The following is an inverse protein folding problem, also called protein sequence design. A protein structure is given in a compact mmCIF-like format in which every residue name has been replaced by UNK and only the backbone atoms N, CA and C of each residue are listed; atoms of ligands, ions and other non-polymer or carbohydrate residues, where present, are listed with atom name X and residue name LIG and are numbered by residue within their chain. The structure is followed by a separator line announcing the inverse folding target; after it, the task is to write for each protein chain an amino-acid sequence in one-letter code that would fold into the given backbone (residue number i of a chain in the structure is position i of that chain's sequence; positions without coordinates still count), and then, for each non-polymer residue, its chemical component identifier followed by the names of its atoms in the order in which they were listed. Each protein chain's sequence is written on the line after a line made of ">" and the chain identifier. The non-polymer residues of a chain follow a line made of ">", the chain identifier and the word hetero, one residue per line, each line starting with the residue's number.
data_IF_295876384759
#
_entry.id   IF_295876384759
#
_cell.length_a   1.000
_cell.length_b   1.000
_cell.length_c   1.000
_cell.angle_alpha   90.00
_cell.angle_beta   90.00
_cell.angle_gamma   90.00
#
_symmetry.space_group_name_H-M   'P 1'
#
loop_
_entity.id
_entity.type
_entity.pdbx_description
1 polymer ?
#
# COMPACT_ATOMS: atom_id res chain seq x y z
N UNK A 1 19.39 -4.64 25.77
CA UNK A 1 19.55 -5.42 24.09
C UNK A 1 19.93 -6.94 24.57
N UNK A 2 19.40 -8.28 24.37
CA UNK A 2 20.92 -9.46 24.64
C UNK A 2 21.66 -9.51 22.95
N UNK A 3 22.70 -9.83 23.42
CA UNK A 3 23.23 -10.31 22.17
C UNK A 3 23.24 -11.18 21.07
N UNK A 4 22.11 -12.17 21.31
CA UNK A 4 21.30 -12.91 20.34
C UNK A 4 20.39 -11.73 19.45
N UNK A 5 19.78 -11.24 20.16
CA UNK A 5 18.82 -10.01 19.54
C UNK A 5 19.46 -8.40 18.85
N UNK A 6 20.89 -8.55 18.92
CA UNK A 6 21.63 -7.71 18.13
C UNK A 6 22.05 -8.65 17.19
N UNK A 7 22.22 -9.64 17.20
CA UNK A 7 22.85 -10.72 16.44
C UNK A 7 21.73 -10.42 15.44
N UNK A 8 20.37 -10.80 15.57
CA UNK A 8 18.99 -10.88 14.60
C UNK A 8 19.19 -9.57 13.91
N UNK A 9 18.73 -8.50 14.71
CA UNK A 9 19.34 -7.25 13.97
C UNK A 9 19.91 -7.04 13.07
N UNK A 10 21.08 -7.23 13.13
CA UNK A 10 22.45 -7.08 12.01
C UNK A 10 22.41 -7.75 10.92
N UNK A 11 21.63 -8.95 11.14
CA UNK A 11 21.12 -10.08 10.01
C UNK A 11 20.44 -9.54 9.10
N UNK A 12 19.26 -8.89 10.14
CA UNK A 12 18.24 -8.03 9.21
C UNK A 12 18.42 -7.37 8.46
N UNK A 13 19.36 -6.29 8.53
CA UNK A 13 20.41 -4.95 7.89
C UNK A 13 21.22 -5.42 7.25
N UNK A 14 22.05 -6.92 6.79
CA UNK A 14 22.44 -6.97 6.01
C UNK A 14 22.32 -7.22 4.50
N UNK A 15 20.78 -7.60 4.26
CA UNK A 15 19.70 -7.46 3.25
C UNK A 15 18.84 -6.06 2.85
N UNK A 16 18.84 -5.41 3.92
CA UNK A 16 17.72 -4.62 4.10
C UNK A 16 17.39 -2.92 2.53
N UNK A 17 18.76 -3.29 2.39
CA UNK A 17 18.98 -2.13 0.67
C UNK A 17 18.27 -3.17 -0.24
N UNK A 18 18.46 -4.64 -0.50
CA UNK A 18 17.80 -5.34 -1.49
C UNK A 18 16.81 -5.60 -1.30
N UNK A 19 15.87 -5.54 -0.20
CA UNK A 19 14.31 -5.83 0.20
C UNK A 19 13.57 -4.35 -0.47
N UNK A 20 14.36 -3.24 0.49
CA UNK A 20 13.53 -2.11 0.07
C UNK A 20 13.89 -1.63 -1.50
N UNK A 21 14.64 -1.50 -1.99
CA UNK A 21 15.11 -1.58 -3.45
C UNK A 21 14.11 -2.18 -4.26
N UNK A 22 13.75 -3.97 -4.23
CA UNK A 22 12.91 -4.45 -4.20
C UNK A 22 10.86 -4.05 -4.18
N UNK A 23 10.79 -3.63 -2.72
CA UNK A 23 9.86 -2.69 -2.56
C UNK A 23 9.32 -1.45 -3.51
N UNK A 24 10.33 -0.96 -3.78
CA UNK A 24 9.95 0.37 -4.05
C UNK A 24 9.67 0.22 -5.39
N UNK A 25 10.74 -0.82 -6.58
CA UNK A 25 9.60 -1.29 -7.44
C UNK A 25 8.92 -1.42 -7.69
N UNK A 26 7.90 -2.83 -7.08
CA UNK A 26 7.61 -3.44 -7.08
C UNK A 26 5.99 -2.45 -7.00
N UNK A 27 5.95 -1.36 -5.74
CA UNK A 27 5.36 -0.72 -5.85
C UNK A 27 4.90 0.48 -7.01
N UNK A 28 5.76 1.23 -7.22
CA UNK A 28 5.61 1.98 -8.05
C UNK A 28 4.98 1.43 -9.70
N UNK A 29 5.35 0.07 -9.96
CA UNK A 29 4.58 -0.87 -11.25
C UNK A 29 3.07 -1.03 -10.33
N UNK A 30 3.22 -1.00 -8.91
CA UNK A 30 1.49 -1.35 -8.88
C UNK A 30 0.25 0.35 -8.87
N UNK A 31 1.42 0.95 -8.28
CA UNK A 31 0.65 2.16 -8.45
C UNK A 31 0.74 2.55 -9.65
N UNK A 32 1.44 2.41 -10.97
CA UNK A 32 0.62 2.78 -12.19
C UNK A 32 -0.36 1.96 -12.57
N UNK A 33 -0.21 1.08 -12.02
CA UNK A 33 -1.59 -0.33 -12.54
C UNK A 33 -2.94 0.35 -11.74
N UNK A 34 -2.47 0.50 -10.31
CA UNK A 34 -4.35 1.21 -10.11
C UNK A 34 -4.40 2.58 -10.37
N UNK A 35 -3.23 3.27 -10.97
CA UNK A 35 -3.29 4.54 -11.28
C UNK A 35 -4.51 4.51 -12.63
N UNK A 36 -4.11 3.60 -13.39
CA UNK A 36 -4.74 3.49 -14.42
C UNK A 36 -6.54 2.30 -14.50
N UNK A 37 -6.77 2.27 -13.29
CA UNK A 37 -7.78 1.16 -13.40
C UNK A 37 -8.85 1.49 -13.51
N UNK A 38 -9.76 1.08 -13.99
CA UNK A 38 -11.40 1.98 -14.45
C UNK A 38 -11.83 1.64 -12.99
N UNK A 39 -11.99 0.92 -12.00
CA UNK A 39 -12.40 0.75 -10.93
C UNK A 39 -11.90 1.66 -9.97
N UNK A 40 -10.46 2.18 -9.88
CA UNK A 40 -9.93 3.05 -9.01
C UNK A 40 -10.53 4.42 -9.27
N UNK A 41 -10.55 5.20 -7.97
CA UNK A 41 -11.42 6.25 -8.26
C UNK A 41 -9.95 7.57 -8.06
N UNK A 42 -8.77 7.66 -7.13
CA UNK A 42 -7.76 8.00 -6.40
C UNK A 42 -6.39 6.84 -6.01
N UNK A 43 -5.30 6.94 -6.24
CA UNK A 43 -4.31 6.82 -5.83
C UNK A 43 -3.85 7.97 -5.04
N UNK A 44 -3.24 7.97 -3.78
CA UNK A 44 -2.58 8.85 -3.02
C UNK A 44 -1.22 8.07 -2.59
N UNK A 45 -0.20 8.50 -3.97
CA UNK A 45 1.23 8.19 -3.92
C UNK A 45 1.88 9.61 -4.27
N UNK A 46 3.14 10.03 -4.20
CA UNK A 46 3.59 11.30 -4.53
C UNK A 46 3.89 11.23 -6.17
N UNK A 47 4.40 9.58 -6.50
CA UNK A 47 4.80 9.66 -7.94
C UNK A 47 3.68 9.99 -8.71
N UNK A 48 2.34 9.76 -8.53
CA UNK A 48 1.13 9.63 -9.61
C UNK A 48 0.52 11.57 -9.06
N UNK A 49 0.95 12.22 -8.37
CA UNK A 49 0.37 13.40 -7.74
C UNK A 49 -0.21 14.53 -8.92
N UNK A 50 -1.03 15.05 -8.78
CA UNK A 50 -1.13 16.03 -9.70
C UNK A 50 -0.50 17.33 -9.80
N UNK A 51 -0.17 17.33 -8.12
CA UNK A 51 0.58 18.93 -7.51
C UNK A 51 1.80 18.78 -7.59
N UNK A 52 2.23 20.07 -8.89
CA UNK A 52 3.09 20.19 -9.21
C UNK A 52 4.68 20.36 -8.19
N UNK A 53 4.20 20.75 -6.99
CA UNK A 53 5.04 21.05 -5.81
C UNK A 53 5.21 19.67 -5.21
N UNK A 54 4.30 18.51 -5.31
CA UNK A 54 3.89 17.48 -4.49
C UNK A 54 5.41 16.76 -5.75
N UNK A 55 4.93 16.32 -6.61
CA UNK A 55 6.20 16.16 -7.57
C UNK A 55 7.33 16.98 -7.18
N UNK A 56 7.57 17.88 -6.58
CA UNK A 56 9.08 18.57 -6.72
C UNK A 56 9.62 18.01 -5.38
N UNK A 57 8.32 17.61 -4.43
CA UNK A 57 9.49 17.52 -3.32
C UNK A 57 9.54 16.40 -3.07
N UNK A 58 9.15 15.53 -3.82
CA UNK A 58 9.10 13.84 -4.52
C UNK A 58 10.44 13.72 -5.40
N UNK A 59 10.79 14.20 -6.05
CA UNK A 59 12.04 14.26 -7.00
C UNK A 59 13.19 14.68 -5.79
N UNK A 60 12.98 15.64 -5.00
CA UNK A 60 13.99 16.14 -4.04
C UNK A 60 14.23 15.36 -2.69
N UNK A 61 12.89 14.39 -2.73
CA UNK A 61 13.37 14.14 -0.95
C UNK A 61 13.66 12.37 -1.47
N UNK A 62 13.07 12.19 -2.49
CA UNK A 62 12.59 10.74 -2.95
C UNK A 62 13.28 10.35 -4.04
N UNK A 63 14.48 10.54 -4.59
CA UNK A 63 15.26 10.12 -5.68
C UNK A 63 15.44 8.64 -5.86
N UNK A 64 15.50 7.91 -4.95
CA UNK A 64 14.99 6.57 -4.91
C UNK A 64 14.13 6.12 -5.22
N UNK A 65 12.85 6.44 -4.84
CA UNK A 65 11.59 5.97 -5.08
C UNK A 65 10.94 6.22 -3.39
N UNK A 66 9.67 6.68 -3.28
CA UNK A 66 8.95 7.13 -2.08
C UNK A 66 8.65 6.14 -1.15
N UNK A 67 9.00 5.06 -1.24
CA UNK A 67 8.66 3.55 -0.13
C UNK A 67 7.78 2.71 -0.81
N UNK A 68 7.22 1.75 -0.35
CA UNK A 68 6.31 1.15 -0.76
C UNK A 68 4.54 0.95 -0.12
N UNK A 69 4.78 1.73 1.16
CA UNK A 69 3.11 1.84 1.28
C UNK A 69 2.37 3.25 0.82
N UNK A 70 1.22 2.90 0.37
CA UNK A 70 0.49 4.01 0.19
C UNK A 70 -0.77 3.45 0.57
N UNK A 71 -2.19 4.37 -0.23
CA UNK A 71 -3.45 4.36 -0.15
C UNK A 71 -4.00 4.34 -1.50
N UNK A 72 -5.15 3.63 -1.86
CA UNK A 72 -5.97 3.84 -3.23
C UNK A 72 -7.27 4.07 -2.66
N UNK A 73 -8.47 4.42 -3.36
CA UNK A 73 -9.70 4.88 -3.40
C UNK A 73 -10.59 3.76 -3.98
N UNK A 74 -10.90 2.56 -4.28
CA UNK A 74 -11.94 1.96 -5.00
C UNK A 74 -13.19 2.83 -5.19
N UNK A 75 -13.85 3.16 -6.05
CA UNK A 75 -15.29 3.29 -6.72
C UNK A 75 -15.95 2.74 -6.06
N UNK A 76 -16.97 3.33 -5.01
CA UNK A 76 -17.71 2.64 -4.39
C UNK A 76 -17.58 2.70 -2.71
N UNK A 77 -18.36 1.96 -2.03
CA UNK A 77 -18.25 2.61 -0.75
C UNK A 77 -17.70 1.25 0.09
N UNK A 78 -17.68 1.56 1.11
CA UNK A 78 -17.04 0.91 2.23
C UNK A 78 -17.19 -0.68 2.25
N UNK A 79 -18.71 -1.04 2.09
CA UNK A 79 -18.88 -2.63 1.64
C UNK A 79 -17.92 -3.16 0.30
N UNK A 80 -17.63 -2.35 -0.31
CA UNK A 80 -16.84 -2.71 -1.76
C UNK A 80 -15.71 -2.84 -1.19
N UNK A 81 -15.34 -1.85 -0.46
CA UNK A 81 -13.59 -1.97 0.04
C UNK A 81 -13.49 -3.26 0.47
N UNK A 82 -14.50 -3.62 1.44
CA UNK A 82 -14.17 -4.71 1.89
C UNK A 82 -14.11 -6.24 1.37
N UNK A 83 -15.18 -6.15 0.28
CA UNK A 83 -15.36 -7.39 -0.90
C UNK A 83 -13.94 -7.41 -1.34
N UNK A 84 -13.67 -6.56 -1.80
CA UNK A 84 -12.44 -6.43 -2.36
C UNK A 84 -11.40 -7.12 -1.96
N UNK A 85 -11.01 -6.30 -0.53
CA UNK A 85 -9.94 -7.15 0.06
C UNK A 85 -10.04 -8.76 0.57
N UNK A 86 -11.31 -8.91 0.78
CA UNK A 86 -11.63 -10.08 1.31
C UNK A 86 -11.70 -11.46 -0.21
N UNK A 87 -11.21 -10.92 -1.27
CA UNK A 87 -11.24 -11.43 -2.27
C UNK A 87 -9.74 -11.50 -2.86
N UNK A 88 -8.87 -10.98 -2.34
CA UNK A 88 -7.44 -11.10 -2.01
C UNK A 88 -6.88 -12.27 -1.70
N UNK A 89 -5.87 -13.29 -2.44
CA UNK A 89 -5.20 -14.48 -1.57
C UNK A 89 -4.21 -14.31 -1.80
N UNK A 90 -2.90 -13.70 -2.32
CA UNK A 90 -2.15 -13.32 -2.09
C UNK A 90 -1.39 -12.37 -0.75
N UNK A 91 -2.25 -11.15 -0.86
CA UNK A 91 -2.12 -9.83 0.15
C UNK A 91 -2.64 -10.51 1.64
N UNK A 92 -1.92 -10.28 2.39
CA UNK A 92 -2.25 -10.81 3.98
C UNK A 92 -2.90 -9.37 4.49
N UNK A 93 -4.27 -9.46 5.58
CA UNK A 93 -5.10 -9.25 5.96
C UNK A 93 -4.26 -8.15 7.26
N UNK A 94 -2.88 -7.38 7.05
CA UNK A 94 -2.20 -7.30 8.52
C UNK A 94 -1.43 -5.90 8.45
N UNK A 95 -1.58 -5.07 9.63
CA UNK A 95 -0.95 -3.94 9.36
C UNK A 95 0.71 -3.96 9.87
N UNK A 96 1.28 -3.32 8.93
CA UNK A 96 2.94 -3.61 9.18
C UNK A 96 3.66 -2.60 8.06
N UNK A 97 4.91 -2.57 8.36
CA UNK A 97 5.72 -1.46 7.59
C UNK A 97 7.00 -2.53 6.97
N UNK A 98 6.90 -2.44 5.68
CA UNK A 98 7.95 -3.19 4.86
C UNK A 98 8.33 -4.52 5.44
N UNK A 99 7.13 -5.29 5.37
CA UNK A 99 6.96 -6.68 5.63
C UNK A 99 7.65 -7.36 4.08
N UNK A 100 8.49 -8.65 4.02
CA UNK A 100 8.59 -9.12 3.03
C UNK A 100 7.00 -9.59 2.18
N UNK A 101 6.33 -9.70 2.78
CA UNK A 101 4.88 -10.04 1.93
C UNK A 101 4.49 -8.61 2.19
N UNK A 102 3.45 -8.94 0.77
CA UNK A 102 2.36 -7.75 0.35
C UNK A 102 1.04 -7.82 1.53
N UNK A 103 0.83 -6.48 2.10
CA UNK A 103 -0.23 -6.60 3.04
C UNK A 103 -1.25 -5.84 2.93
N UNK A 104 -2.14 -5.77 3.32
CA UNK A 104 -3.80 -4.63 2.89
C UNK A 104 -4.31 -4.83 4.27
N UNK A 105 -4.74 -3.70 4.36
CA UNK A 105 -6.06 -3.29 5.34
C UNK A 105 -7.00 -2.18 5.16
N UNK A 106 -8.00 -2.17 6.07
CA UNK A 106 -9.11 -1.16 5.39
C UNK A 106 -9.04 -0.41 6.45
N UNK A 107 -8.38 0.65 6.63
CA UNK A 107 -8.15 1.83 7.72
C UNK A 107 -9.24 2.13 8.77
N UNK A 108 -10.23 2.49 8.17
CA UNK A 108 -11.27 3.07 8.64
C UNK A 108 -11.94 1.96 9.81
N UNK A 109 -12.31 0.52 9.27
CA UNK A 109 -12.34 -0.63 10.51
C UNK A 109 -11.06 -1.26 11.36
N UNK A 110 -9.99 -1.10 10.56
CA UNK A 110 -9.14 -1.39 11.49
C UNK A 110 -8.31 -0.24 12.28
N UNK A 111 -7.13 0.25 11.89
CA UNK A 111 -6.54 0.80 12.55
C UNK A 111 -6.99 2.22 12.68
N UNK A 112 -7.73 2.35 12.72
CA UNK A 112 -8.65 3.72 12.74
C UNK A 112 -10.20 3.66 13.12
N UNK A 113 -10.81 2.44 14.32
CA UNK A 113 -11.94 2.02 14.09
C UNK A 113 -12.31 2.64 14.97
N UNK A 114 -11.82 3.44 16.12
CA UNK A 114 -11.92 4.16 17.47
C UNK A 114 -12.97 5.60 16.85
N UNK A 115 -12.31 5.78 15.55
CA UNK A 115 -12.47 7.29 14.95
C UNK A 115 -13.73 7.41 14.35
N UNK A 116 -14.41 8.41 14.67
CA UNK A 116 -15.81 8.36 13.93
C UNK A 116 -15.48 8.94 12.66
N UNK A 117 -16.68 9.09 11.83
CA UNK A 117 -16.49 9.46 9.87
C UNK A 117 -16.23 11.16 10.12
N UNK A 118 -15.93 12.06 10.69
CA UNK A 118 -15.41 13.70 11.09
C UNK A 118 -14.26 13.68 11.36
N UNK A 119 -13.75 12.71 12.10
CA UNK A 119 -12.38 12.57 12.42
C UNK A 119 -11.70 11.80 10.88
N UNK A 120 -12.54 10.68 10.73
CA UNK A 120 -11.89 10.07 9.89
C UNK A 120 -11.40 10.75 8.60
N UNK A 121 -12.12 11.77 7.92
CA UNK A 121 -12.35 12.48 6.91
C UNK A 121 -11.45 13.59 7.01
N UNK A 122 -10.87 14.15 8.01
CA UNK A 122 -9.96 15.06 8.72
C UNK A 122 -8.57 14.40 8.45
N UNK A 123 -8.38 13.58 8.59
CA UNK A 123 -7.32 12.80 8.35
C UNK A 123 -7.02 12.27 6.92
N UNK A 124 -8.15 12.51 6.17
CA UNK A 124 -7.89 12.21 4.82
C UNK A 124 -8.52 10.62 4.32
N UNK A 125 -9.03 10.07 5.22
CA UNK A 125 -9.70 8.06 4.97
C UNK A 125 -11.15 8.33 5.22
N UNK A 126 -10.96 7.74 3.59
CA UNK A 126 -12.41 7.40 3.07
C UNK A 126 -12.72 6.04 3.63
N UNK A 127 -14.46 6.17 3.41
CA UNK A 127 -14.67 5.08 3.69
C UNK A 127 -14.36 3.67 2.90
N UNK A 128 -14.01 4.39 1.30
CA UNK A 128 -13.23 2.95 0.12
C UNK A 128 -12.01 3.04 0.12
N UNK A 129 -11.14 3.96 1.10
CA UNK A 129 -10.05 4.04 1.43
C UNK A 129 -9.43 2.47 1.78
N UNK A 130 -8.53 2.04 0.93
CA UNK A 130 -7.36 0.77 0.82
C UNK A 130 -6.10 1.06 1.11
N UNK A 131 -5.21 1.17 2.24
CA UNK A 131 -3.87 0.45 2.42
C UNK A 131 -3.42 -0.84 2.07
N UNK A 132 -2.13 -0.21 1.43
CA UNK A 132 -1.47 -1.17 0.77
C UNK A 132 0.10 -1.26 1.34
N UNK A 133 0.61 -2.58 1.57
CA UNK A 133 1.93 -2.26 1.83
C UNK A 133 2.64 -3.36 0.86
N UNK A 134 3.78 -2.90 -0.54
CA UNK A 134 3.72 -3.97 -1.50
C UNK A 134 4.98 -4.63 -0.89
N UNK A 135 5.10 -5.84 -0.80
CA UNK A 135 5.91 -6.93 -1.04
C UNK A 135 6.81 -7.17 -1.87
N UNK A 136 8.01 -8.15 -1.89
CA UNK A 136 8.88 -8.87 -2.93
C UNK A 136 8.78 -9.75 -3.36
N UNK A 137 7.45 -9.82 -3.38
CA UNK A 137 6.57 -11.06 -4.12
C UNK A 137 7.01 -10.88 -5.72
N UNK A 138 7.03 -11.24 -6.59
CA UNK A 138 6.99 -11.08 -7.89
C UNK A 138 5.89 -10.18 -8.56
N UNK A 139 6.30 -8.93 -9.10
CA UNK A 139 4.85 -8.01 -9.39
C UNK A 139 3.66 -8.29 -10.20
N UNK A 140 4.08 -9.23 -11.49
CA UNK A 140 2.83 -9.85 -12.12
C UNK A 140 1.55 -10.61 -11.29
N UNK A 141 2.31 -11.27 -10.35
CA UNK A 141 1.65 -12.13 -9.31
C UNK A 141 1.19 -11.45 -8.16
N UNK A 142 1.34 -9.93 -7.73
CA UNK A 142 1.21 -9.20 -7.15
C UNK A 142 -0.52 -7.98 -7.90
N UNK A 143 -0.17 -7.93 -8.93
CA UNK A 143 -1.04 -7.32 -9.92
C UNK A 143 -2.02 -8.29 -10.14
N UNK A 144 -1.97 -9.50 -10.57
CA UNK A 144 -3.05 -10.66 -11.07
C UNK A 144 -3.88 -10.54 -9.87
N UNK A 145 -3.17 -10.66 -8.65
CA UNK A 145 -4.26 -11.00 -7.15
C UNK A 145 -5.05 -9.33 -7.13
N UNK A 146 -4.52 -8.50 -7.83
CA UNK A 146 -5.63 -7.04 -7.14
C UNK A 146 -6.29 -7.40 -8.37
N UNK A 147 -6.20 -7.95 -9.79
CA UNK A 147 -7.04 -8.09 -10.98
C UNK A 147 -8.19 -8.98 -10.10
N UNK A 148 -7.93 -9.63 -10.01
CA UNK A 148 -9.23 -10.72 -9.63
C UNK A 148 -9.57 -10.48 -8.57
N UNK A 149 -9.43 -9.82 -7.56
CA UNK A 149 -9.92 -9.09 -6.91
C UNK A 149 -10.94 -7.74 -7.35
N UNK A 150 -10.65 -7.30 -8.10
CA UNK A 150 -11.30 -6.50 -8.87
C UNK A 150 -12.62 -6.71 -9.59
N UNK A 151 -12.11 -8.27 -10.76
CA UNK A 151 -13.40 -8.78 -10.90
C UNK A 151 -14.37 -9.45 -10.02
N UNK A 152 -13.82 -9.58 -8.87
CA UNK A 152 -14.89 -10.38 -7.88
C UNK A 152 -16.41 -9.22 -7.86
N UNK A 153 -15.18 -7.47 -7.61
CA UNK A 153 -16.21 -6.95 -7.09
C UNK A 153 -17.11 -6.16 -7.94
N UNK A 154 -18.27 -6.33 -8.07
CA UNK A 154 -19.12 -5.65 -9.30
C UNK A 154 -19.61 -4.42 -8.64
#
# INVERSE_FOLDING_TARGET
>A
LSPFHAFMFLQGLETLSLRVERHVENALKVVEYLNNHPQVEKVNHPAVSDDPSQQELYKKYFPNGGGSIFTFEIKGDDKKAKDFIDNLELFSLLANVADVKSLVIHPASTTHSQLNEEELLDQGIKPNTIRLSIGTENVDDIIEDLEEAFKAVK
#
